data_IF_635010428366
#
_entry.id   IF_635010428366
#
_cell.length_a   1.000
_cell.length_b   1.000
_cell.length_c   1.000
_cell.angle_alpha   90.00
_cell.angle_beta   90.00
_cell.angle_gamma   90.00
#
_symmetry.space_group_name_H-M   'P 1'
#
loop_
_entity.id
_entity.type
_entity.pdbx_description
1 polymer ?
#
# COMPACT_ATOMS: atom_id res chain seq x y z
N UNK A 1 2.09 -15.02 9.17
CA UNK A 1 3.59 -16.33 9.21
C UNK A 1 4.93 -15.37 9.47
N UNK A 2 5.59 -14.18 8.99
CA UNK A 2 6.71 -13.75 9.10
C UNK A 2 6.93 -12.71 10.32
N UNK A 3 6.25 -12.36 10.88
CA UNK A 3 5.74 -11.43 11.80
C UNK A 3 5.69 -12.46 12.89
N UNK A 4 4.81 -13.46 13.21
CA UNK A 4 4.79 -14.75 13.97
C UNK A 4 5.97 -15.15 14.27
N UNK A 5 6.83 -15.41 13.20
CA UNK A 5 7.99 -16.33 13.22
C UNK A 5 8.70 -15.05 14.00
N UNK A 6 9.01 -13.95 13.67
CA UNK A 6 9.74 -12.89 14.60
C UNK A 6 9.13 -12.69 16.17
N UNK A 7 8.03 -13.09 16.45
CA UNK A 7 7.41 -12.65 17.56
C UNK A 7 7.99 -13.94 18.67
N UNK A 8 7.92 -15.42 17.79
CA UNK A 8 7.93 -16.46 18.50
C UNK A 8 9.57 -16.46 18.76
N UNK A 9 10.16 -15.51 18.38
CA UNK A 9 11.58 -15.38 18.71
C UNK A 9 12.27 -14.07 20.06
N UNK A 10 11.14 -13.85 20.42
CA UNK A 10 11.05 -12.47 21.28
C UNK A 10 10.92 -11.37 20.75
N UNK A 11 11.52 -10.91 19.15
CA UNK A 11 11.07 -9.75 18.60
C UNK A 11 10.07 -9.40 17.75
N UNK A 12 9.68 -8.19 18.84
CA UNK A 12 8.39 -7.44 18.25
C UNK A 12 8.74 -6.03 18.18
N UNK A 13 8.95 -5.89 16.65
CA UNK A 13 9.12 -4.38 15.91
C UNK A 13 8.05 -4.02 15.82
N UNK A 14 6.92 -4.68 15.53
CA UNK A 14 5.44 -4.35 15.40
C UNK A 14 5.57 -3.38 13.46
N UNK A 15 5.73 -2.38 13.54
CA UNK A 15 5.39 -1.37 12.05
C UNK A 15 6.81 -1.26 11.24
N UNK A 16 8.04 -1.16 12.57
CA UNK A 16 9.52 -1.57 12.28
C UNK A 16 10.50 -2.27 11.81
N UNK A 17 9.28 -3.78 11.58
CA UNK A 17 9.78 -5.12 11.54
C UNK A 17 9.91 -5.04 10.31
N UNK A 18 9.32 -4.13 9.20
CA UNK A 18 9.32 -3.86 7.59
C UNK A 18 10.19 -3.04 7.15
N UNK A 19 11.02 -1.91 8.14
CA UNK A 19 12.27 -1.13 7.54
C UNK A 19 12.76 -2.38 7.07
N UNK A 20 13.38 -1.89 6.20
CA UNK A 20 15.19 -2.17 6.00
C UNK A 20 16.10 -2.93 6.87
N UNK A 21 16.38 -2.29 8.11
CA UNK A 21 16.95 -2.65 9.58
C UNK A 21 15.83 -3.46 10.33
N UNK A 22 14.90 -3.61 10.24
CA UNK A 22 13.91 -4.53 10.91
C UNK A 22 13.80 -5.85 9.67
N UNK A 23 13.96 -5.78 8.22
CA UNK A 23 14.25 -6.94 7.37
C UNK A 23 15.72 -7.51 8.06
N UNK A 24 16.66 -6.77 7.96
CA UNK A 24 17.88 -7.59 7.91
C UNK A 24 17.62 -8.19 9.22
N UNK A 25 17.19 -7.44 10.26
CA UNK A 25 17.68 -8.32 11.77
C UNK A 25 16.31 -9.51 11.99
N UNK A 26 15.51 -9.64 10.99
CA UNK A 26 14.44 -10.98 10.50
C UNK A 26 15.34 -12.08 10.33
N UNK A 27 16.22 -11.76 8.74
CA UNK A 27 17.19 -12.86 8.23
C UNK A 27 18.54 -13.07 8.79
N UNK A 28 18.67 -12.25 10.29
CA UNK A 28 20.12 -12.79 10.77
C UNK A 28 19.18 -13.81 12.22
N UNK A 29 17.70 -13.84 12.33
CA UNK A 29 17.48 -14.78 13.53
C UNK A 29 17.81 -16.18 13.43
N UNK A 30 18.16 -16.75 14.44
CA UNK A 30 19.05 -18.02 14.45
C UNK A 30 17.61 -19.07 14.38
N UNK A 31 17.42 -19.98 13.40
CA UNK A 31 16.42 -20.84 13.08
C UNK A 31 16.55 -22.38 12.63
N UNK A 32 16.17 -23.24 13.03
CA UNK A 32 15.89 -24.70 12.35
C UNK A 32 15.55 -24.90 10.55
N UNK A 33 17.04 -25.28 10.31
CA UNK A 33 16.83 -25.46 8.90
C UNK A 33 15.75 -24.84 8.07
N UNK A 34 14.72 -25.88 8.61
CA UNK A 34 13.46 -25.73 7.77
C UNK A 34 12.91 -24.25 8.21
N UNK A 35 12.49 -23.77 9.22
CA UNK A 35 11.89 -22.35 9.72
C UNK A 35 12.74 -21.35 8.77
N UNK A 36 14.18 -21.32 8.26
CA UNK A 36 15.20 -20.73 7.57
C UNK A 36 14.74 -20.89 6.23
N UNK A 37 14.71 -21.72 5.54
CA UNK A 37 13.76 -21.75 4.15
C UNK A 37 12.72 -20.93 4.87
N UNK A 38 11.43 -21.46 5.01
CA UNK A 38 10.36 -21.02 5.20
C UNK A 38 9.95 -19.31 5.64
N UNK A 39 11.38 -18.49 5.77
CA UNK A 39 11.72 -17.28 6.25
C UNK A 39 12.29 -16.87 4.64
N UNK A 40 13.11 -18.05 4.20
CA UNK A 40 13.41 -16.60 2.94
C UNK A 40 12.49 -16.88 1.67
N UNK A 41 11.56 -17.96 1.77
CA UNK A 41 10.59 -18.00 1.03
C UNK A 41 9.90 -17.42 0.95
N UNK A 42 9.33 -16.44 2.39
CA UNK A 42 8.23 -15.74 2.67
C UNK A 42 8.75 -14.28 2.22
N UNK A 43 10.11 -14.21 2.43
CA UNK A 43 10.94 -12.91 2.23
C UNK A 43 10.98 -12.59 0.75
N UNK A 44 11.25 -14.10 -0.01
CA UNK A 44 11.08 -13.61 -1.45
C UNK A 44 9.97 -13.54 -1.85
N UNK A 45 9.16 -13.74 -1.63
CA UNK A 45 7.54 -13.48 -2.06
C UNK A 45 7.01 -12.18 -1.80
N UNK A 46 7.72 -11.60 -0.44
CA UNK A 46 7.15 -10.37 -0.12
C UNK A 46 8.22 -9.06 -0.97
N UNK A 47 9.33 -9.71 -1.27
CA UNK A 47 9.89 -8.56 -2.45
C UNK A 47 9.00 -8.47 -3.69
N UNK A 48 9.21 -9.90 -3.48
CA UNK A 48 8.33 -10.20 -5.75
C UNK A 48 6.78 -9.06 -5.46
N UNK A 49 5.84 -9.36 -4.60
CA UNK A 49 4.78 -8.16 -4.31
C UNK A 49 4.82 -6.68 -4.55
N UNK A 50 6.35 -6.60 -3.30
CA UNK A 50 6.36 -5.24 -3.09
C UNK A 50 6.95 -4.50 -4.76
N UNK A 51 7.59 -5.57 -5.64
CA UNK A 51 8.08 -4.66 -6.22
C UNK A 51 6.88 -4.80 -7.55
N UNK A 52 5.82 -5.57 -7.69
CA UNK A 52 4.82 -5.69 -8.74
C UNK A 52 3.72 -4.44 -8.00
N UNK A 53 3.36 -4.11 -6.87
CA UNK A 53 3.12 -2.99 -6.03
C UNK A 53 3.23 -1.58 -6.06
N UNK A 54 4.73 -1.46 -6.29
CA UNK A 54 5.91 -0.26 -6.76
C UNK A 54 5.16 -0.05 -7.98
N UNK A 55 5.47 -0.86 -9.04
CA UNK A 55 5.06 -0.69 -10.46
C UNK A 55 3.63 -0.19 -10.42
N UNK A 56 3.00 -0.60 -10.08
CA UNK A 56 1.06 -0.36 -9.48
C UNK A 56 1.10 1.12 -9.43
N UNK A 57 1.45 1.25 -8.35
CA UNK A 57 1.89 2.92 -7.57
C UNK A 57 2.20 3.72 -8.33
N UNK A 58 3.67 3.13 -9.36
CA UNK A 58 3.93 4.47 -10.35
C UNK A 58 2.52 4.80 -11.49
N UNK A 59 1.88 3.72 -11.94
CA UNK A 59 0.72 3.78 -12.69
C UNK A 59 0.13 4.53 -12.42
N UNK A 60 -0.41 4.30 -11.82
CA UNK A 60 -1.24 5.20 -10.52
C UNK A 60 -0.70 7.17 -10.41
N UNK A 61 -0.22 6.90 -10.14
CA UNK A 61 0.47 8.16 -9.76
C UNK A 61 0.85 9.18 -11.38
N UNK A 62 1.14 8.52 -12.00
CA UNK A 62 0.95 8.90 -13.50
C UNK A 62 -0.33 9.49 -14.09
N UNK A 63 -1.17 8.02 -14.02
CA UNK A 63 -2.51 8.87 -14.37
C UNK A 63 -3.19 9.63 -13.49
N UNK A 64 -3.17 9.45 -12.54
CA UNK A 64 -3.38 10.89 -11.35
C UNK A 64 -3.05 12.30 -11.63
N UNK A 65 -1.64 12.35 -12.56
CA UNK A 65 -1.06 13.24 -12.72
C UNK A 65 -1.65 13.54 -14.04
N UNK A 66 -1.97 13.15 -14.87
CA UNK A 66 -2.33 13.19 -16.11
C UNK A 66 -3.49 13.61 -16.20
N UNK A 67 -4.75 13.31 -15.10
CA UNK A 67 -6.06 13.91 -14.86
C UNK A 67 -6.11 15.15 -14.32
N UNK A 68 -6.35 16.12 -15.02
CA UNK A 68 -6.73 17.47 -14.56
C UNK A 68 -7.46 17.50 -13.17
N UNK A 69 -8.81 16.88 -12.94
CA UNK A 69 -9.63 17.15 -11.82
C UNK A 69 -8.64 16.29 -10.86
N UNK A 70 -8.02 15.02 -10.86
CA UNK A 70 -7.23 14.33 -10.04
C UNK A 70 -6.26 15.04 -9.68
N UNK A 71 -5.55 15.71 -9.92
CA UNK A 71 -4.48 16.48 -9.45
C UNK A 71 -4.89 18.04 -8.91
N UNK A 72 -6.55 18.31 -9.25
CA UNK A 72 -6.63 19.03 -8.17
C UNK A 72 -7.39 18.85 -7.42
N UNK A 73 -7.86 17.42 -6.64
CA UNK A 73 -8.26 17.03 -5.73
C UNK A 73 -6.79 16.90 -4.64
N UNK A 74 -5.90 16.53 -5.35
CA UNK A 74 -4.95 16.42 -4.90
C UNK A 74 -3.67 17.52 -4.23
N UNK A 75 -4.44 18.28 -4.59
CA UNK A 75 -4.27 19.83 -3.68
C UNK A 75 -4.78 19.75 -2.33
N UNK A 76 -5.71 18.79 -2.32
CA UNK A 76 -6.52 19.12 -0.90
C UNK A 76 -5.94 18.16 0.37
N UNK A 77 -4.93 18.28 1.44
CA UNK A 77 -4.59 17.71 2.55
C UNK A 77 -5.23 16.08 2.90
N UNK A 78 -4.57 15.28 2.61
CA UNK A 78 -4.64 14.17 2.85
C UNK A 78 -5.12 13.58 1.48
N UNK A 79 -5.38 13.93 0.59
CA UNK A 79 -6.05 13.34 -0.61
C UNK A 79 -4.56 12.76 -1.58
N UNK A 80 -3.98 11.91 -1.85
CA UNK A 80 -3.13 10.98 -2.75
C UNK A 80 -3.80 10.42 -3.59
N UNK A 81 -2.79 10.07 -4.75
CA UNK A 81 -3.28 9.85 -5.70
C UNK A 81 -4.32 8.67 -6.13
N UNK A 82 -4.46 7.85 -5.31
CA UNK A 82 -5.31 6.39 -5.38
C UNK A 82 -6.56 7.18 -5.26
N UNK A 83 -6.74 7.82 -4.17
CA UNK A 83 -7.93 8.69 -3.82
C UNK A 83 -8.84 9.64 -4.68
N UNK A 84 -7.69 10.22 -4.92
CA UNK A 84 -8.09 11.33 -6.26
C UNK A 84 -8.90 10.57 -7.51
N UNK A 85 -7.42 9.78 -8.31
CA UNK A 85 -8.35 9.33 -9.58
C UNK A 85 -9.00 8.08 -8.95
N UNK A 86 -9.47 7.15 -8.20
CA UNK A 86 -10.73 6.68 -7.71
C UNK A 86 -11.77 7.29 -7.63
N UNK A 87 -11.89 8.37 -7.38
CA UNK A 87 -13.02 9.33 -6.40
C UNK A 87 -13.32 10.15 -8.27
N UNK A 88 -12.56 10.78 -8.64
CA UNK A 88 -12.84 10.87 -10.31
C UNK A 88 -13.39 9.96 -11.16
N UNK A 89 -12.86 8.68 -10.90
CA UNK A 89 -13.06 7.54 -12.09
C UNK A 89 -14.82 7.29 -11.53
N UNK A 90 -15.45 7.38 -10.33
CA UNK A 90 -15.89 6.67 -9.66
C UNK A 90 -17.53 7.59 -9.83
N UNK A 91 -17.11 9.19 -9.32
CA UNK A 91 -17.89 9.99 -9.97
C UNK A 91 -18.19 10.20 -11.27
N UNK A 92 -17.52 10.20 -12.36
CA UNK A 92 -17.31 10.41 -13.81
C UNK A 92 -17.59 11.73 -13.94
N UNK A 93 -18.74 12.00 -14.87
CA UNK A 93 -19.67 13.49 -14.78
C UNK A 93 -20.01 14.06 -13.57
N UNK A 94 -19.15 15.02 -12.94
CA UNK A 94 -20.20 15.61 -11.94
C UNK A 94 -21.66 16.40 -12.26
N UNK A 95 -21.71 16.67 -13.44
CA UNK A 95 -23.20 17.35 -13.57
C UNK A 95 -24.27 16.54 -13.37
N UNK A 96 -24.39 15.38 -12.85
CA UNK A 96 -25.21 14.17 -12.59
C UNK A 96 -25.89 14.70 -11.30
N UNK A 97 -24.88 15.41 -10.69
CA UNK A 97 -25.41 15.42 -8.92
C UNK A 97 -25.70 17.18 -9.08
N UNK A 98 -26.83 17.38 -9.01
CA UNK A 98 -26.96 19.05 -8.72
C UNK A 98 -26.66 19.12 -7.41
N UNK A 99 -26.06 18.77 -6.27
CA UNK A 99 -25.63 18.89 -4.93
C UNK A 99 -24.70 18.25 -4.30
N UNK A 100 -23.58 18.80 -3.46
CA UNK A 100 -22.85 17.91 -3.18
C UNK A 100 -23.61 16.49 -2.12
N UNK A 101 -24.67 16.79 -1.45
CA UNK A 101 -24.93 16.05 -0.32
C UNK A 101 -25.63 14.39 -1.42
N UNK A 102 -25.73 14.69 -2.16
CA UNK A 102 -25.98 13.86 -3.32
C UNK A 102 -24.59 13.29 -3.69
N UNK A 103 -23.54 13.39 -3.97
CA UNK A 103 -22.17 13.03 -3.95
C UNK A 103 -21.70 12.18 -2.73
N UNK A 104 -22.09 12.25 -1.64
CA UNK A 104 -21.87 11.37 -0.34
C UNK A 104 -23.21 10.93 -0.31
N UNK A 105 -23.74 10.79 -0.76
CA UNK A 105 -24.96 9.18 -1.00
C UNK A 105 -24.90 8.74 -1.29
N UNK A 106 -24.36 8.85 -2.55
CA UNK A 106 -23.69 7.71 -3.95
C UNK A 106 -22.63 7.04 -3.61
N UNK A 107 -21.82 7.76 -2.31
CA UNK A 107 -20.34 6.97 -2.37
C UNK A 107 -20.69 6.46 -0.58
N UNK A 108 -21.26 6.66 -0.24
CA UNK A 108 -22.02 5.72 1.35
C UNK A 108 -21.37 6.63 2.86
#
# INVERSE_FOLDING_TARGET
ELQHLSMNKGMQKKRTLWSQAGQKLLRELPLKPWAACRREDLLGLLAMLNQQIGTLDCAVQHAAEENPQAKLLMTQPGVGPNTALAYVLTIGDVSRFGRGKQVASYLG
#
